data_IF_509210090892
#
_entry.id   IF_509210090892
#
_cell.length_a   1.000
_cell.length_b   1.000
_cell.length_c   1.000
_cell.angle_alpha   90.00
_cell.angle_beta   90.00
_cell.angle_gamma   90.00
#
_symmetry.space_group_name_H-M   'P 1'
#
loop_
_entity.id
_entity.type
_entity.pdbx_description
1 polymer ?
#
# COMPACT_ATOMS: atom_id res chain seq x y z
N UNK A 1 -18.14 -15.35 -28.01
CA UNK A 1 -18.35 -14.57 -26.89
C UNK A 1 -17.12 -14.27 -26.77
N UNK A 2 -16.88 -13.25 -26.33
CA UNK A 2 -15.98 -12.90 -25.24
C UNK A 2 -16.36 -13.22 -23.69
N UNK A 3 -15.47 -14.13 -23.19
CA UNK A 3 -15.74 -14.71 -21.70
C UNK A 3 -15.92 -13.65 -21.19
N UNK A 4 -16.93 -13.13 -20.19
CA UNK A 4 -16.74 -12.08 -19.02
C UNK A 4 -16.06 -12.19 -18.25
N UNK A 5 -14.56 -11.42 -17.74
CA UNK A 5 -13.66 -11.88 -16.57
C UNK A 5 -14.41 -10.91 -15.92
N UNK A 6 -15.32 -11.54 -15.28
CA UNK A 6 -16.07 -10.58 -14.07
C UNK A 6 -15.10 -9.90 -12.79
N UNK A 7 -15.42 -8.50 -13.04
CA UNK A 7 -15.34 -7.90 -11.89
C UNK A 7 -16.42 -6.85 -10.95
N UNK A 8 -17.70 -7.53 -12.11
CA UNK A 8 -19.15 -6.69 -11.48
C UNK A 8 -19.81 -8.09 -10.80
N UNK A 9 -19.82 -8.76 -11.41
CA UNK A 9 -21.00 -10.27 -10.83
C UNK A 9 -19.80 -11.15 -10.17
N UNK A 10 -20.35 -11.37 -8.64
CA UNK A 10 -19.70 -12.50 -7.89
C UNK A 10 -19.90 -13.83 -8.96
N UNK A 11 -19.20 -15.08 -8.52
CA UNK A 11 -19.40 -16.31 -9.04
C UNK A 11 -19.31 -16.23 -10.41
N UNK A 12 -18.68 -15.73 -11.69
CA UNK A 12 -18.70 -15.56 -12.84
C UNK A 12 -17.63 -15.18 -13.40
N UNK A 13 -16.73 -16.10 -14.14
CA UNK A 13 -15.90 -15.94 -15.17
C UNK A 13 -13.98 -15.95 -14.22
N UNK A 14 -14.42 -16.87 -13.08
CA UNK A 14 -13.32 -16.97 -12.31
C UNK A 14 -12.57 -17.57 -12.58
N UNK A 15 -10.99 -17.60 -12.59
CA UNK A 15 -9.99 -17.87 -12.99
C UNK A 15 -8.97 -17.97 -11.76
N UNK A 16 -7.85 -18.42 -11.47
CA UNK A 16 -6.62 -18.97 -10.25
C UNK A 16 -5.96 -17.03 -10.47
N UNK A 17 -5.95 -16.13 -9.24
CA UNK A 17 -5.24 -15.41 -9.47
C UNK A 17 -3.33 -16.12 -9.68
N UNK A 18 -2.57 -15.00 -10.93
CA UNK A 18 -1.38 -15.28 -10.90
C UNK A 18 -0.25 -15.60 -10.38
N UNK A 19 0.32 -16.66 -9.87
CA UNK A 19 1.28 -16.80 -9.37
C UNK A 19 2.30 -17.86 -9.00
N UNK A 20 3.51 -17.61 -8.35
CA UNK A 20 5.04 -18.51 -9.26
C UNK A 20 4.54 -19.74 -8.35
N UNK A 21 5.12 -20.83 -9.22
CA UNK A 21 4.84 -22.29 -8.47
C UNK A 21 5.88 -22.49 -7.14
N UNK A 22 6.54 -21.74 -7.22
CA UNK A 22 7.45 -22.44 -6.21
C UNK A 22 7.95 -21.01 -5.30
N UNK A 23 8.08 -20.68 -3.98
CA UNK A 23 8.47 -19.59 -3.59
C UNK A 23 9.80 -19.13 -3.69
N UNK A 24 9.74 -17.65 -3.73
CA UNK A 24 11.01 -16.30 -3.64
C UNK A 24 11.60 -16.99 -2.45
N UNK A 25 12.82 -17.01 -2.86
CA UNK A 25 14.08 -17.34 -1.49
C UNK A 25 14.58 -16.24 -0.94
N UNK A 26 14.91 -16.00 0.16
CA UNK A 26 15.05 -15.17 0.99
C UNK A 26 16.11 -14.87 2.00
N UNK A 27 17.11 -14.82 2.08
CA UNK A 27 17.67 -15.07 3.54
C UNK A 27 17.19 -14.12 4.98
N UNK A 28 16.86 -15.54 6.21
CA UNK A 28 16.18 -14.77 7.05
C UNK A 28 16.75 -13.93 7.95
N UNK A 29 17.82 -13.37 7.89
CA UNK A 29 18.40 -12.17 8.15
C UNK A 29 17.49 -10.85 7.87
N UNK A 30 17.33 -10.92 6.69
CA UNK A 30 16.63 -9.22 5.97
C UNK A 30 15.14 -9.78 5.96
N UNK A 31 14.59 -11.12 6.45
CA UNK A 31 12.99 -11.13 6.59
C UNK A 31 12.82 -10.74 7.78
N UNK A 32 13.80 -10.92 8.84
CA UNK A 32 13.55 -9.67 10.39
C UNK A 32 14.02 -8.16 10.73
N UNK A 33 15.07 -8.22 9.83
CA UNK A 33 15.11 -6.64 9.64
C UNK A 33 13.55 -6.39 8.44
N UNK A 34 12.59 -6.81 7.96
CA UNK A 34 11.84 -6.45 7.15
C UNK A 34 10.55 -6.15 8.49
N UNK A 35 10.62 -7.57 9.27
CA UNK A 35 9.57 -7.39 10.08
C UNK A 35 9.58 -6.27 11.40
N UNK A 36 10.94 -6.44 11.58
CA UNK A 36 10.90 -5.40 12.35
C UNK A 36 10.97 -4.03 12.36
N UNK A 37 10.89 -3.71 11.10
CA UNK A 37 10.52 -1.93 10.47
C UNK A 37 9.05 -1.89 10.74
N UNK A 38 8.18 -3.18 10.44
CA UNK A 38 6.70 -2.65 10.35
C UNK A 38 5.83 -1.95 11.60
N UNK A 39 6.18 -2.27 13.16
CA UNK A 39 6.06 -1.45 13.88
C UNK A 39 6.41 0.63 13.86
N UNK A 40 7.23 0.29 13.68
CA UNK A 40 8.43 1.51 13.67
C UNK A 40 7.68 2.44 12.26
N UNK A 41 7.67 1.61 11.08
CA UNK A 41 6.74 2.49 10.08
C UNK A 41 5.31 2.73 10.52
N UNK A 42 4.53 1.89 11.05
CA UNK A 42 2.92 2.03 11.57
C UNK A 42 3.19 3.35 12.79
N UNK A 43 3.87 3.30 13.64
CA UNK A 43 4.50 4.76 14.70
C UNK A 43 4.37 6.20 13.98
N UNK A 44 5.61 5.67 12.71
CA UNK A 44 6.11 7.10 12.16
C UNK A 44 4.68 7.29 11.36
N UNK A 45 4.02 6.78 10.65
CA UNK A 45 3.27 6.82 9.98
C UNK A 45 1.90 7.99 11.02
N UNK A 46 1.47 7.54 11.92
CA UNK A 46 1.06 7.92 12.84
C UNK A 46 1.63 8.90 13.25
N UNK A 47 2.70 9.57 13.89
CA UNK A 47 2.87 11.02 13.90
C UNK A 47 3.02 11.91 12.76
N UNK A 48 4.03 11.58 11.83
CA UNK A 48 3.81 12.42 10.63
C UNK A 48 2.10 13.11 10.14
N UNK A 49 1.62 12.15 10.36
CA UNK A 49 -0.06 12.15 9.90
C UNK A 49 -0.66 13.41 11.21
N UNK A 50 0.11 13.79 12.25
CA UNK A 50 -0.16 14.56 13.28
C UNK A 50 0.28 15.84 12.89
N UNK A 51 1.20 16.01 12.07
CA UNK A 51 2.13 17.54 11.89
C UNK A 51 1.20 18.00 10.42
N UNK A 52 0.16 17.97 10.22
CA UNK A 52 -0.42 19.16 8.91
C UNK A 52 0.18 20.05 8.39
N UNK A 53 0.55 20.89 8.98
CA UNK A 53 1.63 22.00 8.44
C UNK A 53 3.12 21.04 7.93
N UNK A 54 3.42 20.19 8.22
CA UNK A 54 4.19 19.81 7.66
C UNK A 54 4.22 18.62 6.18
N UNK A 55 2.89 17.87 6.01
CA UNK A 55 2.20 17.70 5.06
C UNK A 55 1.71 18.49 3.94
N UNK A 56 0.91 19.95 4.49
CA UNK A 56 0.45 20.53 3.41
C UNK A 56 1.76 21.71 3.02
N UNK A 57 2.96 21.81 3.57
CA UNK A 57 4.41 22.31 2.98
C UNK A 57 4.80 21.34 2.17
N UNK A 58 5.19 20.33 2.58
CA UNK A 58 5.76 19.16 1.49
C UNK A 58 5.47 19.02 0.30
N UNK A 59 4.19 19.30 0.23
CA UNK A 59 3.49 18.45 -0.81
C UNK A 59 2.53 19.99 -1.67
N UNK A 60 3.29 21.51 -1.17
CA UNK A 60 3.22 22.52 -1.74
C UNK A 60 2.79 23.02 -2.94
N UNK A 61 4.35 22.42 -3.89
CA UNK A 61 4.23 22.12 -4.94
C UNK A 61 3.71 21.44 -6.25
N UNK A 62 3.61 20.27 -5.38
CA UNK A 62 3.25 19.04 -5.98
C UNK A 62 1.05 19.79 -6.05
N UNK A 63 0.84 20.36 -5.36
CA UNK A 63 -0.29 20.78 -5.57
C UNK A 63 -0.93 21.49 -6.69
N UNK A 64 0.27 22.38 -7.50
CA UNK A 64 0.07 23.36 -8.68
C UNK A 64 0.09 22.79 -9.70
N UNK A 65 0.65 21.05 -9.60
CA UNK A 65 0.87 20.79 -10.93
C UNK A 65 0.12 19.10 -10.81
N UNK A 66 -0.64 19.02 -9.88
CA UNK A 66 -1.33 17.36 -9.67
C UNK A 66 -2.80 17.77 -9.29
N UNK A 67 -3.54 17.63 -10.24
CA UNK A 67 -4.90 18.15 -9.48
C UNK A 67 -5.26 17.03 -8.36
N UNK A 68 -4.83 15.85 -8.65
CA UNK A 68 -5.52 14.97 -7.69
C UNK A 68 -4.94 14.73 -6.26
N UNK A 69 -3.58 14.67 -6.17
CA UNK A 69 -3.11 15.56 -4.85
C UNK A 69 -3.54 16.61 -4.57
N UNK A 70 -3.90 17.92 -5.34
CA UNK A 70 -4.22 18.85 -4.86
C UNK A 70 -5.98 18.86 -3.82
N UNK A 71 -6.64 18.37 -4.91
CA UNK A 71 -8.09 17.57 -4.10
C UNK A 71 -8.16 17.04 -2.38
N UNK A 72 -6.75 16.11 -2.43
CA UNK A 72 -6.29 15.16 -1.13
C UNK A 72 -6.30 16.52 -0.32
N UNK A 73 -5.28 17.16 -0.62
CA UNK A 73 -4.74 18.22 0.14
C UNK A 73 -6.35 19.37 0.17
N UNK A 74 -6.91 19.48 -0.21
CA UNK A 74 -8.41 20.73 0.28
C UNK A 74 -8.83 19.32 0.82
N UNK A 75 -9.03 18.76 1.03
CA UNK A 75 -9.90 17.34 1.87
C UNK A 75 -9.36 17.86 3.17
N UNK A 76 -8.24 17.48 3.47
CA UNK A 76 -6.93 17.74 4.70
C UNK A 76 -7.23 19.24 5.23
N UNK A 77 -7.13 20.15 4.53
CA UNK A 77 -7.21 21.78 4.76
C UNK A 77 -8.82 21.50 5.52
N UNK A 78 -10.12 21.41 4.70
CA UNK A 78 -10.80 21.53 5.65
C UNK A 78 -10.94 20.67 6.89
N UNK A 79 -10.00 19.76 7.48
CA UNK A 79 -10.21 18.67 8.19
C UNK A 79 -9.04 19.40 9.72
N UNK A 80 -7.89 20.23 8.97
CA UNK A 80 -7.51 21.05 9.69
C UNK A 80 -8.54 22.38 10.15
N UNK A 81 -8.83 23.04 9.64
CA UNK A 81 -9.88 24.14 9.41
C UNK A 81 -10.87 23.93 10.58
N UNK A 82 -11.57 22.37 10.50
CA UNK A 82 -12.72 22.69 11.59
C UNK A 82 -11.93 22.13 12.56
N UNK A 83 -10.67 21.72 12.96
CA UNK A 83 -9.79 20.97 14.10
C UNK A 83 -10.31 19.78 14.20
N UNK A 84 -10.42 18.84 13.38
CA UNK A 84 -11.12 17.48 13.51
C UNK A 84 -9.82 16.56 14.31
N UNK A 85 -10.89 16.21 15.56
CA UNK A 85 -9.92 15.42 16.51
C UNK A 85 -10.37 13.70 15.75
N UNK A 86 -9.16 13.25 15.61
CA UNK A 86 -9.40 11.58 15.32
C UNK A 86 -8.70 10.75 16.44
N UNK A 87 -10.06 10.80 17.87
CA UNK A 87 -9.50 10.30 18.67
C UNK A 87 -9.03 8.68 18.38
N UNK A 88 -9.17 7.77 17.51
CA UNK A 88 -9.16 6.64 17.03
C UNK A 88 -8.85 6.54 15.44
N UNK A 89 -7.28 6.25 15.61
CA UNK A 89 -6.94 6.44 14.25
C UNK A 89 -6.40 4.94 13.98
N UNK A 90 -6.27 4.68 12.46
CA UNK A 90 -6.71 3.29 12.00
C UNK A 90 -5.44 2.76 11.11
N UNK A 91 -4.19 2.30 10.90
CA UNK A 91 -4.03 1.93 9.92
C UNK A 91 -3.63 0.83 9.35
N UNK A 92 -3.93 0.24 8.64
CA UNK A 92 -3.53 -0.82 7.76
C UNK A 92 -2.47 -0.80 6.54
N UNK A 93 -1.40 -0.75 6.71
CA UNK A 93 -0.17 -0.32 5.98
C UNK A 93 0.46 -1.67 5.04
N UNK A 94 0.96 -1.39 4.23
CA UNK A 94 2.16 -2.53 3.89
C UNK A 94 3.61 -1.63 3.24
N UNK A 95 4.20 -1.61 3.83
CA UNK A 95 6.14 -1.49 3.33
C UNK A 95 6.42 -2.45 2.42
N UNK A 96 6.87 -2.00 1.26
CA UNK A 96 7.19 -2.63 0.46
C UNK A 96 8.93 -2.49 -0.21
N UNK A 97 9.49 -3.48 -0.34
CA UNK A 97 11.19 -3.97 -0.24
C UNK A 97 11.43 -4.63 -1.27
N UNK A 98 12.74 -4.61 -1.48
CA UNK A 98 13.76 -5.32 -2.31
C UNK A 98 15.20 -5.42 -1.97
N UNK A 99 15.37 -6.40 -1.73
CA UNK A 99 17.30 -6.91 -1.42
C UNK A 99 18.24 -6.58 -2.58
N UNK A 100 18.91 -5.50 -2.62
CA UNK A 100 19.65 -4.94 -3.36
C UNK A 100 21.34 -5.73 -3.58
N UNK A 101 21.13 -6.26 -4.98
CA UNK A 101 22.67 -7.08 -4.99
C UNK A 101 23.83 -6.53 -4.44
N UNK A 102 24.11 -5.47 -5.39
CA UNK A 102 25.12 -5.02 -4.96
C UNK A 102 25.59 -4.35 -3.57
N UNK A 103 25.19 -3.79 -2.98
CA UNK A 103 24.88 -3.14 -1.51
C UNK A 103 24.51 -4.53 -0.41
N UNK A 104 23.57 -5.44 -0.55
CA UNK A 104 23.48 -6.63 -0.02
C UNK A 104 22.57 -5.88 1.08
N UNK A 105 21.64 -4.72 0.43
CA UNK A 105 21.26 -4.06 1.44
C UNK A 105 19.07 -4.38 1.26
N UNK A 106 18.22 -4.24 2.06
CA UNK A 106 16.97 -4.35 2.45
C UNK A 106 16.63 -2.69 2.03
N UNK A 107 16.00 -2.57 0.94
CA UNK A 107 15.81 -1.23 0.46
C UNK A 107 14.60 -1.41 -0.03
N UNK A 108 13.55 0.02 1.21
CA UNK A 108 12.07 -0.07 0.86
C UNK A 108 11.76 0.77 -0.77
N UNK A 109 11.01 0.09 -1.12
CA UNK A 109 10.89 1.03 -2.83
C UNK A 109 9.34 1.76 -2.23
N UNK A 110 8.37 1.54 -1.62
CA UNK A 110 7.55 2.05 -0.84
C UNK A 110 6.76 1.96 0.68
N UNK A 111 5.86 3.00 0.61
CA UNK A 111 4.89 2.55 1.97
C UNK A 111 3.54 3.30 1.39
N UNK A 112 2.60 1.89 1.76
CA UNK A 112 1.34 1.74 1.02
C UNK A 112 0.46 2.00 2.53
N UNK A 113 -0.13 3.42 2.16
CA UNK A 113 -0.72 3.64 3.45
C UNK A 113 -2.30 3.44 2.91
N UNK A 114 -2.68 3.21 2.01
CA UNK A 114 -4.47 2.87 1.76
C UNK A 114 -4.62 2.24 0.79
N UNK A 115 -5.86 1.21 0.99
CA UNK A 115 -5.82 -0.08 -0.26
C UNK A 115 -4.68 -0.92 -0.43
N UNK A 116 -4.22 -1.29 0.77
CA UNK A 116 -3.23 -2.47 0.82
C UNK A 116 -3.91 -3.47 0.45
N UNK A 117 -3.20 -3.87 -1.15
CA UNK A 117 -3.85 -5.48 -1.74
C UNK A 117 -3.53 -6.69 -0.93
N UNK A 118 -3.97 -7.71 -1.55
CA UNK A 118 -3.79 -8.95 -1.33
C UNK A 118 -3.24 -9.29 0.28
N UNK A 119 -3.60 -8.82 1.56
CA UNK A 119 -3.75 -9.89 2.96
C UNK A 119 -4.94 -10.87 3.08
N UNK A 120 -5.60 -11.04 1.95
CA UNK A 120 -6.91 -12.51 1.42
C UNK A 120 -5.88 -13.48 0.85
N UNK A 121 -5.39 -13.20 -0.53
CA UNK A 121 -4.80 -14.13 -1.11
C UNK A 121 -3.20 -14.32 -0.77
N UNK A 122 -2.62 -13.44 -0.47
CA UNK A 122 -1.20 -13.73 -0.21
C UNK A 122 -0.73 -14.55 0.66
N UNK A 123 -1.95 -15.13 2.30
CA UNK A 123 -1.70 -16.42 2.90
C UNK A 123 -2.17 -17.79 2.41
N UNK A 124 -3.30 -17.25 1.07
CA UNK A 124 -3.55 -18.78 0.61
C UNK A 124 -2.61 -19.24 -0.29
N UNK A 125 -1.18 -17.72 -1.17
CA UNK A 125 -0.25 -18.47 -1.72
C UNK A 125 0.74 -19.02 -0.80
N UNK A 126 0.80 -18.91 0.48
CA UNK A 126 1.71 -19.21 1.05
C UNK A 126 1.83 -20.73 1.65
N UNK A 127 -0.19 -21.15 1.54
CA UNK A 127 -0.60 -22.30 2.22
C UNK A 127 -0.34 -23.30 0.76
N UNK A 128 -0.13 -22.82 -0.51
CA UNK A 128 0.10 -23.51 -1.79
C UNK A 128 0.96 -23.78 -1.69
N UNK A 129 2.25 -22.90 -1.23
CA UNK A 129 3.98 -23.53 -1.11
C UNK A 129 4.01 -23.99 0.20
N UNK A 130 3.76 -24.10 0.67
CA UNK A 130 3.39 -25.40 1.84
C UNK A 130 3.13 -27.03 1.45
N UNK A 131 1.77 -26.61 1.03
CA UNK A 131 1.27 -27.55 0.59
C UNK A 131 1.89 -28.44 -0.53
N UNK A 132 2.65 -28.07 -1.56
CA UNK A 132 3.33 -28.09 -2.93
C UNK A 132 4.89 -28.79 -2.26
N UNK A 133 5.51 -27.97 -1.51
CA UNK A 133 6.38 -28.50 -1.25
C UNK A 133 6.26 -29.91 -0.01
N UNK A 134 5.37 -30.26 1.07
CA UNK A 134 4.66 -31.23 1.73
C UNK A 134 4.88 -32.54 0.50
N UNK A 135 3.97 -32.17 -0.33
CA UNK A 135 3.97 -33.45 -1.38
C UNK A 135 5.03 -33.22 -2.36
N UNK A 136 6.15 -32.78 -2.70
CA UNK A 136 7.10 -32.93 -3.48
C UNK A 136 8.54 -32.43 -2.96
N UNK A 137 8.77 -31.71 -1.86
CA UNK A 137 9.67 -31.31 -1.24
C UNK A 137 11.16 -32.33 -0.38
N UNK A 138 10.91 -33.73 -0.42
CA UNK A 138 11.62 -35.16 -0.65
C UNK A 138 12.37 -34.88 -1.95
N UNK A 139 11.96 -34.39 -3.30
CA UNK A 139 12.26 -34.37 -4.87
C UNK A 139 13.12 -32.96 -4.99
N UNK A 140 12.20 -32.42 -4.32
CA UNK A 140 13.03 -30.45 -4.88
C UNK A 140 14.32 -30.06 -3.68
N UNK A 141 14.44 -30.49 -2.29
CA UNK A 141 14.99 -30.82 -1.31
C UNK A 141 14.78 -29.37 -0.88
N UNK A 142 13.06 -29.36 -0.80
CA UNK A 142 12.62 -28.10 0.51
C UNK A 142 12.32 -28.61 1.57
N UNK A 143 12.24 -28.10 2.39
CA UNK A 143 11.43 -28.11 3.60
C UNK A 143 10.14 -26.86 4.23
N UNK A 144 8.92 -27.65 4.31
CA UNK A 144 7.79 -26.75 4.30
C UNK A 144 7.83 -25.70 5.53
N UNK A 145 9.08 -26.12 6.48
CA UNK A 145 8.45 -24.94 7.46
C UNK A 145 9.70 -23.73 7.43
N UNK A 146 10.52 -23.84 6.32
CA UNK A 146 11.07 -22.62 5.88
C UNK A 146 9.65 -21.66 5.24
N UNK A 147 8.67 -22.26 4.34
CA UNK A 147 7.95 -21.29 4.20
C UNK A 147 7.16 -20.27 5.74
N UNK A 148 7.59 -19.30 5.88
CA UNK A 148 6.72 -18.34 6.98
C UNK A 148 5.61 -18.20 6.98
N UNK A 149 4.60 -18.31 8.29
CA UNK A 149 3.34 -18.30 8.69
C UNK A 149 2.78 -17.07 8.18
N UNK A 150 1.48 -17.04 7.11
CA UNK A 150 0.93 -15.52 6.80
C UNK A 150 -0.67 -15.71 7.16
N UNK A 151 -0.80 -14.45 8.36
CA UNK A 151 -1.93 -14.53 9.12
C UNK A 151 -2.50 -13.37 8.76
N UNK A 152 -2.13 -12.46 7.75
CA UNK A 152 -2.18 -10.98 6.84
C UNK A 152 -4.11 -10.94 6.95
N UNK A 153 -4.86 -11.74 6.41
CA UNK A 153 -6.40 -11.34 6.65
C UNK A 153 -6.81 -11.43 7.59
N UNK A 154 -6.75 -12.62 8.69
CA UNK A 154 -6.92 -12.70 10.01
C UNK A 154 -6.89 -11.14 11.00
N UNK A 155 -5.61 -11.09 10.83
CA UNK A 155 -4.88 -9.75 11.46
C UNK A 155 -5.76 -8.59 11.14
N UNK A 156 -5.52 -8.15 9.65
CA UNK A 156 -6.18 -7.37 8.92
C UNK A 156 -8.08 -7.28 9.69
N UNK A 157 -8.39 -8.24 9.70
CA UNK A 157 -10.02 -8.26 10.77
C UNK A 157 -9.69 -7.98 11.71
N UNK A 158 -9.09 -8.52 12.51
CA UNK A 158 -8.71 -8.35 13.92
C UNK A 158 -8.67 -6.32 13.87
N UNK A 159 -7.59 -6.28 13.63
CA UNK A 159 -7.19 -4.90 13.92
C UNK A 159 -8.85 -3.49 13.23
N UNK A 160 -9.26 -3.93 12.13
CA UNK A 160 -10.57 -3.46 12.06
C UNK A 160 -11.84 -3.82 13.26
N UNK A 161 -11.73 -4.97 13.77
CA UNK A 161 -12.80 -5.38 14.57
C UNK A 161 -12.70 -4.01 16.43
N UNK A 162 -10.85 -4.04 16.34
CA UNK A 162 -10.66 -3.46 17.52
C UNK A 162 -11.12 -1.80 17.55
N UNK A 163 -11.09 -1.81 16.04
CA UNK A 163 -11.32 0.09 15.86
C UNK A 163 -13.20 -0.16 16.30
N UNK A 164 -13.39 -0.88 15.31
CA UNK A 164 -14.85 -1.05 15.46
C UNK A 164 -15.86 -1.10 17.31
N UNK A 165 -14.88 -1.42 18.02
CA UNK A 165 -14.80 -2.24 19.29
C UNK A 165 -14.50 -0.76 20.04
N UNK A 166 -13.51 -0.13 19.71
CA UNK A 166 -13.22 1.42 20.59
C UNK A 166 -14.26 2.52 19.70
N UNK A 167 -14.89 2.41 18.92
CA UNK A 167 -15.75 3.23 18.28
C UNK A 167 -17.20 3.05 19.17
N UNK A 168 -17.35 2.00 20.37
CA UNK A 168 -18.52 1.17 21.26
C UNK A 168 -19.81 1.93 20.83
N UNK A 169 -20.31 1.53 19.13
CA UNK A 169 -21.60 1.38 18.66
C UNK A 169 -22.03 0.11 18.14
N UNK A 170 -22.73 -0.96 19.32
CA UNK A 170 -23.26 -2.03 18.88
C UNK A 170 -24.02 -2.57 17.69
N UNK A 171 -24.43 -1.51 16.88
CA UNK A 171 -25.04 -1.32 15.63
C UNK A 171 -24.63 -1.16 14.40
N UNK A 172 -23.58 -0.51 14.51
CA UNK A 172 -22.99 -0.14 13.70
C UNK A 172 -22.02 -1.03 12.64
N UNK A 173 -21.95 -0.71 11.80
CA UNK A 173 -20.83 -2.04 10.76
C UNK A 173 -19.93 -1.30 10.09
N UNK A 174 -18.98 -2.01 9.66
CA UNK A 174 -17.32 -1.56 8.52
C UNK A 174 -18.26 -1.58 7.10
N UNK A 175 -18.30 -0.33 6.86
CA UNK A 175 -18.16 0.08 5.56
C UNK A 175 -16.98 -0.41 4.48
N UNK A 176 -17.00 -1.10 3.54
CA UNK A 176 -15.64 -0.89 2.67
C UNK A 176 -15.63 0.20 1.29
N UNK A 177 -15.11 0.76 0.97
CA UNK A 177 -15.62 1.52 -0.33
C UNK A 177 -14.70 0.77 -1.36
N UNK A 178 -15.14 0.95 -2.13
CA UNK A 178 -15.16 -0.42 -3.05
C UNK A 178 -14.81 0.26 -4.89
N UNK A 179 -14.31 0.02 -5.68
CA UNK A 179 -14.21 0.02 -7.20
C UNK A 179 -15.81 -0.38 -7.57
N UNK A 180 -16.24 0.47 -8.84
CA UNK A 180 -17.46 0.16 -9.74
C UNK A 180 -17.30 -1.69 -10.22
N UNK A 181 -16.02 -1.59 -10.64
CA UNK A 181 -15.35 -2.68 -11.52
C UNK A 181 -14.03 -3.77 -10.80
N UNK A 182 -14.57 -4.63 -9.88
CA UNK A 182 -13.62 -5.03 -8.70
C UNK A 182 -13.18 -6.44 -8.85
N UNK A 183 -12.40 -6.63 -10.27
CA UNK A 183 -11.62 -8.38 -10.34
C UNK A 183 -11.08 -9.09 -8.78
N UNK A 184 -10.72 -8.39 -8.20
CA UNK A 184 -10.14 -8.52 -6.97
C UNK A 184 -10.70 -8.85 -5.08
N UNK A 185 -12.06 -8.78 -5.78
CA UNK A 185 -13.39 -9.04 -4.95
C UNK A 185 -12.97 -9.92 -3.64
N UNK A 186 -12.73 -10.95 -4.53
CA UNK A 186 -12.24 -12.00 -3.30
C UNK A 186 -11.13 -11.96 -2.30
N UNK A 187 -10.02 -11.27 -3.16
CA UNK A 187 -8.90 -10.59 -1.76
C UNK A 187 -10.07 -9.83 -0.77
N UNK A 188 -10.65 -8.87 -0.87
CA UNK A 188 -11.36 -8.77 0.16
C UNK A 188 -12.79 -9.23 0.69
N UNK A 189 -13.19 -10.26 0.17
CA UNK A 189 -14.17 -11.21 1.03
C UNK A 189 -13.62 -11.85 2.11
N UNK A 190 -11.94 -12.61 1.55
CA UNK A 190 -11.53 -12.56 3.14
C UNK A 190 -11.48 -11.89 4.30
N UNK A 191 -11.55 -10.64 4.68
CA UNK A 191 -11.63 -10.05 5.36
C UNK A 191 -12.87 -9.66 6.03
N UNK A 192 -14.13 -9.76 4.98
CA UNK A 192 -15.50 -9.65 5.31
C UNK A 192 -15.93 -10.90 5.98
N UNK A 193 -15.45 -11.98 5.88
CA UNK A 193 -15.46 -13.17 6.05
C UNK A 193 -14.82 -13.63 7.33
N UNK A 194 -13.67 -12.73 8.01
CA UNK A 194 -13.02 -13.15 9.08
C UNK A 194 -13.96 -11.97 10.29
N UNK A 195 -14.25 -10.76 9.60
CA UNK A 195 -15.01 -9.72 10.61
C UNK A 195 -16.83 -10.72 10.87
N UNK A 196 -17.08 -11.31 9.95
CA UNK A 196 -18.20 -11.83 10.50
C UNK A 196 -18.72 -12.77 10.87
N UNK A 197 -17.43 -13.96 10.63
CA UNK A 197 -17.15 -15.30 11.16
C UNK A 197 -16.69 -15.56 13.24
N UNK A 198 -15.84 -14.49 13.02
CA UNK A 198 -14.54 -14.46 13.98
C UNK A 198 -15.43 -13.11 15.16
N UNK A 199 -15.90 -12.38 14.25
CA UNK A 199 -15.91 -11.26 15.50
C UNK A 199 -18.35 -10.67 15.36
N UNK A 200 -18.64 -11.50 14.54
CA UNK A 200 -19.67 -11.08 14.60
C UNK A 200 -19.99 -9.54 13.36
N UNK A 201 -19.48 -8.85 13.03
CA UNK A 201 -19.19 -7.40 13.07
C UNK A 201 -20.11 -7.78 10.91
N UNK A 202 -21.01 -7.11 11.03
CA UNK A 202 -21.51 -6.67 9.58
C UNK A 202 -20.80 -6.08 8.33
N UNK A 203 -20.63 -5.97 7.20
CA UNK A 203 -20.02 -5.24 6.07
C UNK A 203 -20.72 -4.75 5.40
N UNK A 204 -20.81 -3.68 4.70
CA UNK A 204 -21.67 -3.44 3.82
C UNK A 204 -20.20 -2.33 2.63
N UNK A 205 -20.30 -3.27 1.37
CA UNK A 205 -19.56 -2.43 0.54
C UNK A 205 -20.19 -1.28 -0.49
N UNK A 206 -19.73 -0.31 -0.57
CA UNK A 206 -20.17 0.60 -1.28
C UNK A 206 -19.28 1.16 -2.31
N UNK A 207 -19.80 2.04 -3.21
CA UNK A 207 -18.72 2.81 -4.32
C UNK A 207 -19.13 4.39 -3.79
N UNK A 208 -17.70 5.25 -3.88
CA UNK A 208 -18.24 6.93 -3.92
C UNK A 208 -19.39 7.07 -3.96
N UNK A 209 -19.36 7.11 -5.46
CA UNK A 209 -21.03 7.35 -6.14
C UNK A 209 -21.91 7.00 -5.14
N UNK A 210 -22.66 5.67 -4.94
CA UNK A 210 -23.44 5.49 -3.72
C UNK A 210 -23.29 5.84 -2.45
N UNK A 211 -21.80 6.54 -1.59
CA UNK A 211 -21.92 6.93 -0.32
C UNK A 211 -22.58 8.29 -0.77
N UNK A 212 -22.43 9.15 -1.79
CA UNK A 212 -22.83 10.40 -2.01
C UNK A 212 -24.26 10.46 -2.13
N UNK A 213 -25.03 9.16 -3.20
CA UNK A 213 -26.86 9.07 -3.07
C UNK A 213 -26.91 8.73 -1.85
N UNK A 214 -26.72 7.64 -1.26
CA UNK A 214 -27.14 6.90 0.02
C UNK A 214 -26.54 7.27 1.37
N UNK A 215 -25.65 8.56 1.28
CA UNK A 215 -24.57 8.84 2.83
C UNK A 215 -25.23 10.10 3.56
N UNK A 216 -25.44 10.06 4.90
CA UNK A 216 -25.47 11.49 5.10
C UNK A 216 -25.00 10.97 6.64
N UNK A 217 -24.05 12.77 7.46
CA UNK A 217 -23.75 12.71 8.50
C UNK A 217 -25.11 13.55 9.71
N UNK A 218 -24.98 12.37 10.82
CA UNK A 218 -26.22 13.07 11.51
C UNK A 218 -25.47 14.15 12.47
N UNK A 219 -26.57 15.07 12.98
CA UNK A 219 -26.16 16.35 13.98
C UNK A 219 -24.94 15.58 14.93
N UNK A 220 -25.19 14.69 15.57
CA UNK A 220 -23.74 14.27 16.32
C UNK A 220 -22.46 13.37 15.33
N UNK A 221 -22.30 13.98 14.33
CA UNK A 221 -21.25 13.25 13.34
C UNK A 221 -21.12 12.24 12.78
N UNK A 222 -22.20 11.11 13.31
CA UNK A 222 -22.39 9.82 13.25
C UNK A 222 -22.60 9.93 11.18
N UNK A 223 -22.15 9.00 10.75
CA UNK A 223 -22.19 8.82 9.03
C UNK A 223 -23.00 7.42 9.15
N UNK A 224 -24.40 7.75 8.64
CA UNK A 224 -25.30 6.72 7.75
C UNK A 224 -24.91 6.51 6.22
N UNK A 225 -25.12 5.47 5.99
CA UNK A 225 -25.07 5.23 4.81
C UNK A 225 -25.98 3.46 4.41
N UNK A 226 -27.22 3.76 4.22
CA UNK A 226 -28.31 2.90 3.19
C UNK A 226 -29.38 2.35 4.92
N UNK A 227 -29.26 3.65 5.59
CA UNK A 227 -29.92 3.43 6.86
C UNK A 227 -28.93 2.80 7.84
N UNK A 228 -27.59 2.63 7.90
CA UNK A 228 -26.94 1.98 8.55
C UNK A 228 -25.78 2.67 9.06
N UNK A 229 -26.05 2.59 10.64
CA UNK A 229 -24.76 3.42 11.21
C UNK A 229 -22.76 2.77 10.83
N UNK A 230 -22.29 3.23 10.49
CA UNK A 230 -20.95 3.20 10.11
C UNK A 230 -19.76 3.57 10.89
N UNK A 231 -19.74 2.68 11.67
CA UNK A 231 -18.02 2.59 12.66
C UNK A 231 -16.89 2.89 12.26
N UNK A 232 -16.62 2.27 11.38
CA UNK A 232 -15.16 2.04 10.61
C UNK A 232 -15.28 2.41 8.97
N UNK A 233 -14.75 3.07 8.23
CA UNK A 233 -14.89 2.98 6.86
C UNK A 233 -13.10 2.24 6.50
N UNK A 234 -13.28 1.46 5.55
CA UNK A 234 -12.55 0.73 4.66
C UNK A 234 -12.24 0.81 3.58
N UNK A 235 -11.33 1.70 3.40
CA UNK A 235 -10.71 2.19 1.41
C UNK A 235 -10.19 1.02 1.09
N UNK A 236 -10.70 -0.13 -0.07
CA UNK A 236 -9.98 -0.21 -1.03
C UNK A 236 -10.51 0.27 -2.64
N UNK A 237 -10.82 1.52 -2.28
CA UNK A 237 -10.78 2.22 -3.51
C UNK A 237 -10.31 4.13 -3.05
N UNK A 238 -10.46 5.16 -4.05
CA UNK A 238 -10.14 6.61 -3.60
C UNK A 238 -8.64 6.55 -3.32
N UNK A 239 -7.74 5.69 -4.19
CA UNK A 239 -6.50 5.99 -4.42
C UNK A 239 -6.00 6.26 -5.78
N UNK A 240 -6.59 6.04 -6.58
CA UNK A 240 -6.45 7.14 -8.15
C UNK A 240 -7.46 8.41 -8.50
N UNK A 241 -7.03 8.66 -9.74
CA UNK A 241 -8.07 9.59 -10.16
C UNK A 241 -9.51 8.52 -10.82
N UNK A 242 -8.96 7.78 -11.11
CA UNK A 242 -10.00 7.52 -12.34
C UNK A 242 -11.56 6.82 -11.17
N UNK A 243 -10.66 6.84 -9.83
CA UNK A 243 -11.64 6.22 -8.57
C UNK A 243 -13.15 7.85 -8.49
N UNK A 244 -12.77 8.88 -9.53
CA UNK A 244 -13.29 10.05 -8.78
C UNK A 244 -13.60 10.62 -10.12
N UNK A 245 -14.82 10.20 -11.31
CA UNK A 245 -14.89 10.32 -12.45
C UNK A 245 -15.66 12.22 -12.45
N UNK A 246 -16.68 12.10 -11.20
CA UNK A 246 -17.41 13.17 -11.15
C UNK A 246 -17.18 13.90 -9.83
N UNK A 247 -17.66 15.35 -9.39
CA UNK A 247 -17.77 15.73 -7.90
C UNK A 247 -18.49 15.02 -7.22
N UNK A 248 -19.48 13.71 -7.22
CA UNK A 248 -19.77 13.03 -6.63
C UNK A 248 -19.17 12.51 -5.39
N UNK A 249 -17.99 12.02 -6.07
CA UNK A 249 -17.04 11.07 -5.45
C UNK A 249 -16.01 11.34 -4.75
N UNK A 250 -16.18 13.04 -4.67
CA UNK A 250 -14.97 14.10 -4.26
C UNK A 250 -15.98 14.43 -2.95
N UNK A 251 -17.09 14.69 -3.05
CA UNK A 251 -18.34 14.60 -2.09
C UNK A 251 -18.49 13.86 -1.07
N UNK A 252 -18.92 12.56 -1.29
CA UNK A 252 -18.65 11.38 -0.88
C UNK A 252 -17.38 11.37 0.71
N UNK A 253 -16.30 11.38 -0.35
CA UNK A 253 -14.71 11.73 0.44
C UNK A 253 -15.10 12.45 1.09
N UNK A 254 -15.07 13.62 0.94
CA UNK A 254 -15.56 14.72 2.28
C UNK A 254 -15.84 14.29 3.02
N UNK A 255 -17.57 14.34 2.50
CA UNK A 255 -18.49 13.25 3.87
C UNK A 255 -18.00 12.65 4.82
N UNK A 256 -17.43 11.42 4.27
CA UNK A 256 -16.59 10.47 5.05
C UNK A 256 -15.85 10.83 5.92
N UNK A 257 -14.73 11.84 5.76
CA UNK A 257 -13.36 12.24 6.57
C UNK A 257 -14.34 13.27 7.22
N UNK A 258 -15.31 14.30 6.93
CA UNK A 258 -15.90 14.82 8.18
C UNK A 258 -17.18 14.39 8.98
N UNK A 259 -17.14 12.80 8.92
CA UNK A 259 -17.81 12.00 9.82
C UNK A 259 -17.31 11.74 10.93
N UNK A 260 -17.75 10.90 12.46
CA UNK A 260 -16.92 10.83 13.49
C UNK A 260 -16.67 9.29 13.08
N UNK A 261 -16.64 8.42 11.98
CA UNK A 261 -16.38 7.09 11.59
C UNK A 261 -14.61 7.20 11.78
N UNK A 262 -14.29 6.13 11.98
CA UNK A 262 -12.72 5.63 11.93
C UNK A 262 -12.52 5.75 10.52
N UNK A 263 -11.61 6.04 9.85
CA UNK A 263 -11.09 5.81 8.65
C UNK A 263 -9.87 5.06 8.67
N UNK A 264 -9.81 4.16 7.62
CA UNK A 264 -8.61 3.62 7.14
C UNK A 264 -8.56 3.57 5.75
N UNK A 265 -7.53 4.22 5.92
CA UNK A 265 -6.93 5.41 6.31
C UNK A 265 -7.63 6.59 6.16
N UNK A 266 -7.28 7.53 7.09
CA UNK A 266 -7.70 8.56 7.34
C UNK A 266 -7.02 9.48 5.94
N UNK A 267 -7.43 10.79 5.55
CA UNK A 267 -6.55 11.66 4.47
C UNK A 267 -5.32 12.28 5.04
N UNK A 268 -4.85 12.50 6.39
CA UNK A 268 -3.81 12.32 6.49
C UNK A 268 -3.24 10.90 6.05
N UNK A 269 -2.92 10.26 6.84
CA UNK A 269 -2.37 9.08 6.25
C UNK A 269 -2.62 8.53 5.12
N UNK A 270 -3.68 8.75 4.50
CA UNK A 270 -2.94 8.90 2.78
C UNK A 270 -1.68 9.44 2.26
N UNK A 271 -2.24 10.70 2.56
CA UNK A 271 -0.77 11.94 2.28
C UNK A 271 0.46 11.21 2.23
N UNK A 272 0.38 10.92 3.95
CA UNK A 272 1.92 10.34 4.34
C UNK A 272 2.38 9.24 3.30
N UNK A 273 1.29 8.45 2.60
CA UNK A 273 1.60 7.21 1.61
C UNK A 273 2.43 8.32 0.33
N UNK A 274 2.51 9.24 0.25
CA UNK A 274 2.63 9.99 -1.14
C UNK A 274 3.89 9.53 -1.10
N UNK A 275 4.71 9.62 -2.10
CA UNK A 275 6.27 9.54 -2.77
C UNK A 275 6.74 10.58 -2.10
N UNK A 276 6.10 12.03 -2.64
CA UNK A 276 6.59 13.45 -2.35
C UNK A 276 6.82 13.22 -0.54
N UNK A 277 6.27 12.63 0.34
CA UNK A 277 6.44 13.08 1.88
C UNK A 277 7.71 11.42 2.18
N UNK A 278 7.30 10.43 1.53
CA UNK A 278 8.52 9.12 1.28
C UNK A 278 10.18 9.70 1.30
N UNK A 279 10.37 10.91 0.02
CA UNK A 279 11.17 10.79 -0.14
C UNK A 279 12.22 12.57 0.74
N UNK A 280 11.00 13.44 1.45
CA UNK A 280 10.78 14.19 2.20
C UNK A 280 11.44 13.51 4.00
N UNK A 281 10.97 12.28 4.29
CA UNK A 281 11.79 11.49 5.46
C UNK A 281 13.02 11.40 5.06
N UNK A 282 13.40 11.47 3.83
CA UNK A 282 14.82 10.85 3.62
C UNK A 282 15.69 11.60 4.15
N UNK A 283 15.16 13.43 3.98
CA UNK A 283 15.72 13.99 4.26
C UNK A 283 17.40 14.55 5.38
N UNK A 284 17.86 14.62 6.01
CA UNK A 284 18.85 14.86 7.01
C UNK A 284 17.87 15.68 7.73
N UNK A 285 17.83 14.86 9.07
CA UNK A 285 17.01 15.70 10.30
C UNK A 285 15.43 15.68 10.45
N UNK A 286 14.97 15.16 9.29
CA UNK A 286 13.68 15.31 8.94
C UNK A 286 12.68 14.05 10.26
N UNK A 287 13.59 12.67 10.00
CA UNK A 287 12.61 11.27 10.79
C UNK A 287 12.54 11.73 12.24
N UNK A 288 14.16 12.54 12.65
CA UNK A 288 13.84 13.36 14.61
C UNK A 288 12.89 13.80 14.44
N UNK A 289 12.26 14.92 13.86
CA UNK A 289 11.13 15.42 13.90
C UNK A 289 9.76 14.62 14.81
N UNK A 290 10.14 13.42 14.07
CA UNK A 290 8.53 12.71 14.42
C UNK A 290 9.21 11.00 15.40
N UNK A 291 10.43 10.86 15.39
CA UNK A 291 11.13 10.09 16.08
C UNK A 291 12.21 10.36 17.20
N UNK A 292 12.18 10.07 18.26
CA UNK A 292 12.72 9.88 19.43
C UNK A 292 14.32 8.92 19.34
N UNK A 293 13.64 7.61 19.12
CA UNK A 293 14.47 6.62 19.37
C UNK A 293 15.36 6.70 18.15
N UNK A 294 16.64 6.92 18.49
CA UNK A 294 17.57 6.70 17.62
C UNK A 294 18.20 5.56 16.80
N UNK A 295 17.78 3.85 17.49
CA UNK A 295 17.84 2.76 17.42
C UNK A 295 16.83 2.31 16.10
N UNK A 296 15.28 3.02 16.47
CA UNK A 296 14.23 2.96 15.11
C UNK A 296 14.98 4.07 13.92
N UNK A 297 15.25 4.97 14.48
CA UNK A 297 15.69 6.05 13.25
C UNK A 297 16.90 5.63 12.41
N UNK A 298 18.07 4.91 13.24
CA UNK A 298 18.84 4.55 12.29
C UNK A 298 18.19 3.09 11.38
N UNK A 299 17.60 1.95 12.46
CA UNK A 299 17.14 1.23 11.29
C UNK A 299 16.26 1.42 9.86
N UNK A 300 15.40 2.26 10.17
CA UNK A 300 14.64 3.24 9.27
C UNK A 300 15.97 3.84 8.22
N UNK A 301 16.64 4.92 8.55
CA UNK A 301 17.42 4.86 7.45
C UNK A 301 18.49 3.92 6.62
N UNK A 302 18.64 2.68 7.28
CA UNK A 302 19.28 1.75 6.58
C UNK A 302 18.81 0.96 5.78
N UNK A 303 17.09 1.13 5.45
CA UNK A 303 16.13 0.41 4.33
C UNK A 303 16.03 1.77 3.14
N UNK A 304 16.34 2.98 3.35
CA UNK A 304 16.02 4.01 2.67
C UNK A 304 16.88 3.63 1.67
N UNK A 305 16.81 3.63 0.56
CA UNK A 305 17.31 3.90 -1.40
C UNK A 305 17.61 5.42 -1.33
N UNK A 306 18.47 5.62 -2.13
CA UNK A 306 18.82 7.36 -2.64
C UNK A 306 17.09 7.72 -2.80
N UNK A 307 17.05 8.74 -2.03
CA UNK A 307 15.85 9.67 -2.95
C UNK A 307 16.26 10.80 -2.65
N UNK A 308 15.33 11.52 -4.15
CA UNK A 308 15.82 12.66 -4.30
C UNK A 308 14.76 13.60 -4.63
N UNK A 309 15.02 14.96 -4.05
CA UNK A 309 13.71 16.11 -5.10
C UNK A 309 14.41 16.67 -6.57
N UNK A 310 13.17 16.89 -6.86
CA UNK A 310 13.96 17.23 -8.22
C UNK A 310 14.49 18.85 -8.50
N UNK A 311 14.73 19.51 -7.16
CA UNK A 311 15.49 20.96 -7.33
C UNK A 311 16.66 20.87 -7.50
N UNK A 312 17.45 19.62 -7.13
CA UNK A 312 18.91 19.42 -7.45
C UNK A 312 19.36 19.08 -8.50
N UNK A 313 19.55 20.11 -9.47
CA UNK A 313 20.33 19.94 -10.33
C UNK A 313 21.35 19.27 -10.97
N UNK A 314 22.46 18.87 -9.92
CA UNK A 314 23.61 17.67 -9.82
C UNK A 314 22.80 16.35 -10.42
N UNK A 315 21.51 16.44 -9.63
CA UNK A 315 21.06 14.70 -9.44
C UNK A 315 19.86 14.84 -10.83
N UNK A 316 19.58 15.38 -10.97
CA UNK A 316 19.12 15.58 -12.81
C UNK A 316 19.98 15.39 -13.77
N UNK A 317 21.13 16.08 -13.91
CA UNK A 317 22.23 15.91 -14.57
C UNK A 317 22.31 14.41 -14.53
N UNK A 318 22.71 13.91 -13.32
CA UNK A 318 23.65 12.55 -13.72
C UNK A 318 22.43 11.82 -13.95
N UNK A 319 20.90 12.07 -13.94
CA UNK A 319 19.96 10.89 -13.48
C UNK A 319 19.46 11.11 -15.56
N UNK A 320 19.79 12.19 -16.13
CA UNK A 320 19.83 12.01 -17.75
C UNK A 320 20.90 11.51 -17.98
N UNK A 321 22.24 11.97 -17.17
CA UNK A 321 23.50 10.97 -18.08
C UNK A 321 23.35 9.21 -18.01
N UNK A 322 22.81 8.91 -16.47
CA UNK A 322 22.45 7.70 -16.20
C UNK A 322 20.96 6.73 -15.98
N UNK A 323 20.77 7.21 -16.97
CA UNK A 323 18.97 7.25 -16.44
C UNK A 323 18.51 5.50 -15.94
N UNK A 324 19.01 4.61 -16.35
CA UNK A 324 19.58 3.69 -15.98
C UNK A 324 19.26 2.94 -14.23
N UNK A 325 20.08 3.73 -14.17
CA UNK A 325 20.39 3.85 -12.26
C UNK A 325 19.08 4.64 -11.56
N UNK A 326 18.10 5.22 -12.14
CA UNK A 326 17.35 5.56 -11.48
C UNK A 326 15.69 5.20 -12.02
N UNK A 327 14.45 5.55 -11.29
CA UNK A 327 13.09 5.28 -11.14
C UNK A 327 12.95 7.10 -11.00
N UNK A 328 11.81 7.57 -12.23
CA UNK A 328 11.09 8.46 -11.72
C UNK A 328 9.69 8.71 -11.53
N UNK A 329 9.07 8.63 -10.20
CA UNK A 329 7.76 8.71 -9.47
C UNK A 329 6.91 9.73 -9.90
N UNK A 330 5.79 9.34 -10.30
CA UNK A 330 4.62 10.46 -10.07
C UNK A 330 3.97 10.01 -8.36
N UNK A 331 2.97 10.72 -8.23
CA UNK A 331 2.39 10.91 -6.71
C UNK A 331 0.98 10.04 -7.06
N UNK A 332 1.21 8.78 -7.39
CA UNK A 332 0.19 7.76 -7.80
C UNK A 332 0.64 6.40 -7.07
N UNK A 333 -0.38 5.87 -7.03
CA UNK A 333 -0.56 4.71 -6.59
C UNK A 333 -1.15 3.48 -7.02
N UNK A 334 -0.84 1.89 -6.79
CA UNK A 334 -1.52 1.15 -7.68
C UNK A 334 -0.73 0.40 -8.78
N UNK A 335 0.67 1.03 -9.44
CA UNK A 335 1.28 0.38 -10.49
C UNK A 335 0.96 0.94 -11.40
N UNK A 336 2.18 0.32 -12.31
CA UNK A 336 2.30 1.09 -13.80
C UNK A 336 2.26 2.67 -14.03
N UNK A 337 2.86 3.10 -13.02
CA UNK A 337 2.85 4.55 -13.47
C UNK A 337 4.50 5.68 -13.97
N UNK A 338 4.98 4.42 -13.12
CA UNK A 338 7.07 4.73 -13.44
C UNK A 338 7.62 4.88 -14.63
N UNK A 339 8.41 6.06 -14.23
CA UNK A 339 9.35 6.05 -15.56
C UNK A 339 10.52 5.70 -15.42
N UNK A 340 10.97 4.73 -16.55
CA UNK A 340 12.56 4.35 -16.45
C UNK A 340 13.48 4.61 -18.19
N UNK A 341 14.64 4.35 -17.62
CA UNK A 341 15.71 4.11 -18.67
C UNK A 341 15.53 5.84 -19.72
N UNK A 342 15.16 5.13 -21.09
CA UNK A 342 14.86 6.29 -21.88
C UNK A 342 13.94 7.57 -21.94
N UNK A 343 12.55 6.74 -21.34
CA UNK A 343 11.56 7.26 -21.39
C UNK A 343 11.60 8.53 -20.18
N UNK A 344 12.75 7.97 -18.96
CA UNK A 344 13.33 8.82 -17.93
C UNK A 344 13.69 10.08 -18.56
N UNK A 345 14.91 9.92 -19.12
CA UNK A 345 15.81 10.44 -19.56
C UNK A 345 15.13 11.86 -20.18
N UNK A 346 13.89 11.31 -21.24
CA UNK A 346 13.20 12.07 -22.11
C UNK A 346 12.50 13.32 -21.49
N UNK A 347 12.22 12.81 -20.22
CA UNK A 347 10.78 13.04 -19.60
C UNK A 347 11.76 14.42 -18.87
N UNK A 348 12.61 13.57 -18.20
CA UNK A 348 13.44 14.70 -17.32
C UNK A 348 13.86 16.34 -18.48
N UNK A 349 14.55 15.40 -19.42
CA UNK A 349 14.82 16.44 -20.43
C UNK A 349 13.57 17.62 -20.85
N UNK A 350 12.44 16.92 -21.03
CA UNK A 350 11.63 17.87 -21.43
C UNK A 350 10.83 19.09 -20.30
N UNK A 351 11.27 18.57 -18.95
CA UNK A 351 10.57 19.37 -17.97
C UNK A 351 11.29 20.10 -17.31
N UNK A 352 12.87 19.87 -18.08
CA UNK A 352 13.80 21.25 -17.80
C UNK A 352 13.40 22.30 -18.86
N UNK A 353 13.43 22.16 -20.09
CA UNK A 353 12.77 23.07 -21.27
C UNK A 353 11.90 23.35 -20.46
N UNK A 354 10.64 23.02 -20.02
CA UNK A 354 9.29 23.53 -19.94
C UNK A 354 9.48 24.93 -18.76
N UNK A 355 10.44 24.31 -17.52
CA UNK A 355 10.71 25.22 -16.39
C UNK A 355 9.80 25.20 -15.55
N UNK A 356 9.57 25.88 -14.42
CA UNK A 356 8.61 26.48 -13.24
C UNK A 356 8.22 24.84 -12.62
N UNK A 357 7.00 24.61 -11.67
CA UNK A 357 7.41 23.62 -10.54
C UNK A 357 6.53 22.50 -11.59
N UNK A 358 6.64 22.30 -13.09
CA UNK A 358 6.18 21.05 -13.54
C UNK A 358 7.09 19.69 -13.12
N UNK A 359 8.39 20.10 -12.92
CA UNK A 359 9.39 18.27 -11.99
C UNK A 359 8.93 18.16 -10.56
N UNK A 360 7.96 19.25 -9.50
CA UNK A 360 7.41 18.89 -8.41
C UNK A 360 6.05 17.38 -8.41
N UNK A 361 5.68 17.43 -9.45
CA UNK A 361 4.64 15.78 -9.61
C UNK A 361 6.02 14.76 -9.09
N UNK A 362 7.08 14.72 -9.39
CA UNK A 362 8.09 13.55 -9.48
C UNK A 362 8.67 13.46 -8.67
N UNK A 363 9.41 12.70 -8.06
CA UNK A 363 10.38 12.14 -7.58
C UNK A 363 11.83 11.40 -7.97
N UNK A 364 13.00 11.60 -7.78
CA UNK A 364 13.48 10.31 -7.99
C UNK A 364 14.15 9.65 -6.96
N UNK A 365 13.85 8.11 -7.61
CA UNK A 365 14.57 7.14 -6.83
C UNK A 365 15.93 6.10 -7.17
N UNK A 366 16.52 5.95 -6.77
CA UNK A 366 17.99 5.02 -6.63
C UNK A 366 16.81 3.60 -7.28
N UNK A 367 17.55 3.45 -8.90
CA UNK A 367 16.61 1.62 -9.08
C UNK A 367 17.71 0.74 -8.18
N UNK A 368 17.15 -0.19 -7.82
CA UNK A 368 17.30 -1.49 -6.53
C UNK A 368 17.23 -2.46 -7.85
N UNK A 369 18.28 -2.98 -7.59
CA UNK A 369 18.79 -4.21 -8.70
C UNK A 369 18.99 -5.63 -7.62
N UNK A 370 17.81 -6.25 -7.73
CA UNK A 370 17.67 -7.92 -6.97
C UNK A 370 18.58 -8.78 -8.00
N UNK A 371 18.97 -9.81 -7.25
CA UNK A 371 19.53 -11.18 -8.24
C UNK A 371 18.37 -11.27 -8.64
N UNK A 372 18.57 -11.46 -9.98
CA UNK A 372 17.88 -12.69 -10.87
C UNK A 372 17.55 -14.29 -10.81
N UNK A 373 16.63 -14.77 -10.20
CA UNK A 373 16.38 -16.04 -10.25
C UNK A 373 15.73 -17.00 -11.10
N UNK A 374 15.80 -18.25 -11.46
CA UNK A 374 14.41 -18.89 -12.25
C UNK A 374 13.56 -19.22 -11.48
N UNK A 375 12.17 -18.59 -12.11
CA UNK A 375 10.80 -19.20 -11.30
C UNK A 375 10.08 -19.94 -12.55
N UNK A 376 9.31 -20.46 -12.17
CA UNK A 376 7.89 -20.89 -12.85
C UNK A 376 6.42 -20.04 -12.14
N UNK A 377 6.23 -19.27 -13.54
CA UNK A 377 5.14 -17.97 -13.36
C UNK A 377 3.68 -18.92 -13.70
N UNK A 378 2.63 -19.38 -13.09
CA UNK A 378 1.28 -19.84 -13.80
C UNK A 378 0.31 -18.63 -13.82
N UNK A 379 0.04 -18.61 -15.11
CA UNK A 379 -1.01 -17.55 -15.60
C UNK A 379 -1.94 -18.33 -16.48
N UNK A 380 -2.95 -18.25 -16.23
CA UNK A 380 -4.07 -18.85 -17.04
C UNK A 380 -4.17 -20.08 -17.41
N UNK A 381 -4.15 -20.98 -16.12
CA UNK A 381 -3.57 -22.38 -16.59
C UNK A 381 -2.45 -22.94 -17.41
N UNK A 382 -1.83 -21.66 -17.45
CA UNK A 382 -0.37 -21.61 -18.48
C UNK A 382 0.71 -21.37 -17.43
N UNK A 383 1.93 -22.14 -17.21
CA UNK A 383 3.37 -22.51 -16.72
C UNK A 383 4.10 -22.02 -17.81
N UNK A 384 4.65 -20.76 -17.55
CA UNK A 384 6.05 -20.10 -17.90
C UNK A 384 7.29 -19.77 -16.60
N UNK A 385 8.33 -20.60 -17.73
CA UNK A 385 9.73 -20.41 -16.89
C UNK A 385 10.30 -19.25 -17.01
N UNK A 386 10.94 -18.34 -16.09
CA UNK A 386 11.71 -17.19 -16.51
C UNK A 386 12.57 -16.32 -15.77
N UNK A 387 13.19 -15.57 -16.31
CA UNK A 387 14.10 -15.07 -14.86
C UNK A 387 13.85 -13.93 -14.46
N UNK A 388 13.32 -13.72 -13.07
CA UNK A 388 12.33 -13.48 -12.24
C UNK A 388 13.30 -12.51 -11.23
N UNK A 389 12.84 -11.10 -10.24
CA UNK A 389 13.02 -10.23 -9.48
C UNK A 389 11.62 -10.46 -8.60
N UNK A 390 11.52 -10.28 -7.30
CA UNK A 390 11.07 -10.81 -6.47
C UNK A 390 11.29 -8.92 -4.95
N UNK A 391 9.69 -8.62 -4.71
CA UNK A 391 9.92 -7.60 -4.00
C UNK A 391 8.56 -8.02 -2.48
N UNK A 392 9.16 -7.90 -1.71
CA UNK A 392 8.34 -8.60 -0.43
C UNK A 392 7.84 -7.25 0.45
N UNK A 393 6.42 -7.23 0.63
CA UNK A 393 5.69 -6.64 1.25
C UNK A 393 5.25 -7.03 2.78
N UNK A 394 5.67 -6.27 3.56
CA UNK A 394 5.36 -6.59 5.09
C UNK A 394 4.25 -5.73 4.90
N UNK A 395 2.85 -6.74 6.03
CA UNK A 395 2.04 -5.86 6.71
C UNK A 395 1.91 -5.55 7.40
N UNK A 396 1.76 -4.04 8.24
CA UNK A 396 1.53 -3.54 9.80
C UNK A 396 0.05 -3.29 9.89
N UNK A 397 -0.51 -3.40 10.88
CA UNK A 397 -1.38 -3.06 11.47
C UNK A 397 -1.03 -2.73 12.84
N UNK A 398 -1.88 -0.79 12.82
CA UNK A 398 -1.65 0.07 13.69
C UNK A 398 -3.22 0.70 14.42
N UNK A 399 -3.53 0.28 15.73
CA UNK A 399 -4.51 1.24 16.36
C UNK A 399 -4.17 1.63 17.44
N UNK A 400 -4.53 3.02 17.72
CA UNK A 400 -4.53 3.99 18.71
C UNK A 400 -6.02 4.29 19.18
N UNK A 401 -6.08 4.37 20.40
CA UNK A 401 -7.27 5.30 21.03
C UNK A 401 -6.88 6.32 22.07
N UNK A 402 -7.22 7.78 21.41
CA UNK A 402 -6.24 9.20 22.13
C UNK A 402 -4.83 8.45 22.49
N UNK A 403 -4.03 8.58 23.62
CA UNK A 403 -2.43 8.22 23.75
C UNK A 403 -2.60 7.00 24.25
N UNK A 404 -3.24 6.02 23.95
CA UNK A 404 -2.81 4.68 23.85
C UNK A 404 -2.75 3.66 22.72
N UNK A 405 -2.01 3.11 22.16
CA UNK A 405 -1.86 2.52 21.30
C UNK A 405 -2.18 1.20 21.64
N UNK A 406 -3.04 0.61 21.19
CA UNK A 406 -4.01 -0.88 21.24
C UNK A 406 -3.20 -1.58 20.07
N UNK A 407 -2.70 -1.39 19.28
CA UNK A 407 -2.20 -2.55 18.16
C UNK A 407 -1.13 -1.52 17.46
N UNK A 408 -0.17 -2.17 17.36
CA UNK A 408 1.32 -2.31 16.42
C UNK A 408 1.58 -2.97 16.47
N UNK A 409 1.34 -4.20 15.13
CA UNK A 409 2.15 -5.35 14.98
C UNK A 409 2.64 -5.25 13.58
N UNK A 410 3.39 -5.81 13.12
CA UNK A 410 3.70 -6.77 11.72
C UNK A 410 2.47 -7.95 11.76
N UNK A 411 2.23 -8.05 10.47
CA UNK A 411 0.29 -8.94 10.45
C UNK A 411 0.90 -9.55 8.89
N UNK A 412 1.65 -10.17 8.93
CA UNK A 412 2.21 -11.25 7.48
C UNK A 412 2.87 -10.67 6.91
N UNK A 413 2.65 -11.32 5.40
CA UNK A 413 3.32 -10.45 4.23
C UNK A 413 2.51 -10.81 2.98
N UNK A 414 3.31 -10.41 2.01
CA UNK A 414 2.93 -10.46 0.56
C UNK A 414 4.42 -10.39 -0.03
N UNK A 415 4.47 -11.71 -0.94
CA UNK A 415 5.83 -11.76 -1.92
C UNK A 415 5.16 -11.43 -3.79
N UNK A 416 5.17 -10.37 -4.07
CA UNK A 416 5.32 -10.57 -5.75
C UNK A 416 6.77 -10.49 -6.23
N UNK A 417 6.13 -11.33 -7.43
CA UNK A 417 7.50 -11.97 -8.91
C UNK A 417 6.90 -11.54 -9.62
N UNK A 418 8.03 -11.07 -10.74
CA UNK A 418 7.89 -10.45 -11.87
C UNK A 418 9.29 -10.69 -12.70
N UNK A 419 9.12 -10.90 -14.25
CA UNK A 419 10.17 -11.27 -14.65
C UNK A 419 10.91 -10.00 -14.99
N UNK A 420 12.21 -10.36 -14.79
CA UNK A 420 13.27 -9.37 -14.70
C UNK A 420 13.48 -8.24 -15.47
N UNK A 421 12.98 -8.46 -16.72
CA UNK A 421 13.07 -7.56 -17.64
C UNK A 421 11.50 -6.31 -17.59
N UNK A 422 10.65 -6.86 -16.51
CA UNK A 422 9.87 -5.76 -16.82
C UNK A 422 10.11 -4.91 -15.47
N UNK A 423 10.05 -3.87 -15.82
CA UNK A 423 9.90 -2.25 -15.09
C UNK A 423 8.71 -2.31 -14.08
N UNK A 424 7.67 -2.92 -14.33
CA UNK A 424 6.21 -2.59 -13.69
C UNK A 424 5.85 -4.08 -12.52
N UNK A 425 5.58 -3.25 -11.79
CA UNK A 425 5.25 -4.69 -10.29
C UNK A 425 4.22 -5.04 -10.17
N UNK A 426 2.82 -4.44 -10.41
CA UNK A 426 1.41 -4.65 -10.19
C UNK A 426 0.70 -6.14 -10.64
N UNK A 427 0.30 -6.73 -9.73
CA UNK A 427 -0.02 -7.83 -10.19
C UNK A 427 -1.65 -8.06 -10.92
N UNK A 428 -2.13 -6.51 -9.96
CA UNK A 428 -3.57 -6.36 -10.88
C UNK A 428 -3.56 -5.90 -11.87
N UNK A 429 -2.61 -4.86 -12.08
CA UNK A 429 -2.11 -4.76 -13.55
C UNK A 429 -1.78 -5.71 -14.65
N UNK A 430 -0.93 -6.79 -14.08
CA UNK A 430 -1.17 -7.70 -14.81
C UNK A 430 0.61 -8.01 -15.37
N UNK A 431 1.38 -7.08 -14.71
CA UNK A 431 2.62 -7.42 -14.52
C UNK A 431 3.57 -8.71 -13.58
N UNK A 432 3.41 -8.71 -12.60
CA UNK A 432 3.71 -9.37 -11.64
C UNK A 432 2.47 -10.93 -11.24
N UNK A 433 2.82 -11.57 -10.45
CA UNK A 433 2.51 -12.74 -10.19
C UNK A 433 2.58 -12.60 -8.56
N UNK A 434 1.53 -13.20 -7.74
CA UNK A 434 1.91 -13.81 -6.42
C UNK A 434 2.51 -14.64 -6.13
N UNK A 435 3.65 -14.34 -4.83
CA UNK A 435 4.49 -15.53 -5.02
C UNK A 435 4.25 -15.53 -3.14
N UNK A 436 4.82 -16.37 -2.54
CA UNK A 436 5.37 -16.76 -1.44
C UNK A 436 7.03 -16.69 -0.67
N UNK A 437 7.35 -16.66 0.62
CA UNK A 437 8.82 -16.99 0.51
C UNK A 437 9.47 -18.22 0.88
N UNK A 438 10.49 -18.45 0.71
CA UNK A 438 10.87 -20.28 1.60
C UNK A 438 12.85 -18.85 1.68
N UNK A 439 12.65 -19.37 3.38
CA UNK A 439 13.57 -18.67 4.78
C UNK A 439 14.98 -19.07 4.16
N UNK A 440 16.06 -18.48 3.53
CA UNK A 440 17.38 -19.17 3.64
C UNK A 440 18.53 -19.28 4.84
N UNK A 441 19.26 -19.72 5.01
CA UNK A 441 20.59 -19.26 6.36
C UNK A 441 21.09 -18.33 5.75
N UNK A 442 21.21 -18.32 4.45
CA UNK A 442 22.47 -17.04 3.79
C UNK A 442 22.10 -16.33 2.41
#
# INVERSE_FOLDING_TARGET
MSRIRSGTVPGVGLVHAPFSLLPAHLPEPFWKQACELAPIFNELVDRVSLDGNFLQDSLSKTRQVDDFTSRLLEIHRKMMEINKEENIRLGLHRSDYMLDSETSSLLQIELNTISTSFPGLGPLVSELHRTLINQYGRVLSLEPKRVPGNAASSKFAEALARAWTEFDVDSAIVMMIVQPEERNMYDQYWITKYLKESYGITTLRKTLTQVEAEGHVLPDGTLLVDGKKVAVVYYRAGYTPNDYPSEAEWSARLLIEQSSSVKCPSISYQLVGTKRIQQELANPNVLERFLENKEDIAKLRKCFAGLWSLDDEEIIKTAIEKPELFVLKPQREGGGNNIYGLDLRETLTRLQKEGGDALAAYILMQRIFPKASLAYLVRGGICHEGLVISELGIYGSYLRSKDKVITNDQCGYLMRTKVSSSDEGGVAAGFAVLDSLYLTDK
#
